data_IF_326222740752
#
_entry.id   IF_326222740752
#
_cell.length_a   1.000
_cell.length_b   1.000
_cell.length_c   1.000
_cell.angle_alpha   90.00
_cell.angle_beta   90.00
_cell.angle_gamma   90.00
#
_symmetry.space_group_name_H-M   'P 1'
#
loop_
_entity.id
_entity.type
_entity.pdbx_description
1 polymer ?
#
# COMPACT_ATOMS: atom_id res chain seq x y z
N UNK A 1 -1.51 -8.82 12.14
CA UNK A 1 -2.34 -7.83 11.52
C UNK A 1 -2.35 -6.33 11.46
N UNK A 2 -1.67 -6.00 12.47
CA UNK A 2 -2.40 -4.74 12.74
C UNK A 2 -2.08 -3.85 11.31
N UNK A 3 -0.41 -3.90 10.91
CA UNK A 3 0.20 -3.10 9.74
C UNK A 3 -0.75 -2.77 8.74
N UNK A 4 -1.33 -4.69 8.44
CA UNK A 4 -2.38 -4.50 7.22
C UNK A 4 -3.94 -3.92 7.34
N UNK A 5 -4.49 -4.06 8.39
CA UNK A 5 -5.35 -3.25 8.85
C UNK A 5 -5.72 -1.78 8.66
N UNK A 6 -4.24 -1.39 9.31
CA UNK A 6 -3.73 0.00 9.10
C UNK A 6 -4.01 0.36 7.82
N UNK A 7 -3.13 -0.79 7.13
CA UNK A 7 -2.72 0.18 5.42
C UNK A 7 -4.19 0.02 4.66
N UNK A 8 -5.25 -0.65 4.77
CA UNK A 8 -6.44 -0.86 4.54
C UNK A 8 -7.65 0.29 4.91
N UNK A 9 -7.49 0.65 6.00
CA UNK A 9 -7.80 2.03 6.61
C UNK A 9 -7.58 3.38 5.65
N UNK A 10 -6.48 3.48 5.69
CA UNK A 10 -5.61 4.56 4.11
C UNK A 10 -6.14 4.15 3.06
N UNK A 11 -6.36 2.86 2.44
CA UNK A 11 -7.12 2.54 1.25
C UNK A 11 -8.52 3.08 1.55
N UNK A 12 -9.34 2.61 2.39
CA UNK A 12 -10.60 3.37 2.48
C UNK A 12 -10.68 4.90 2.23
N UNK A 13 -8.73 5.54 2.90
CA UNK A 13 -9.58 7.18 2.66
C UNK A 13 -9.07 7.38 1.43
N UNK A 14 -8.19 7.09 0.31
CA UNK A 14 -8.01 7.10 -0.68
C UNK A 14 -9.32 6.97 -1.61
N UNK A 15 -9.91 5.76 -1.43
CA UNK A 15 -10.98 5.22 -2.11
C UNK A 15 -12.46 6.39 -1.41
N UNK A 16 -12.18 7.43 -0.71
CA UNK A 16 -13.27 8.40 -0.07
C UNK A 16 -12.95 9.64 -0.89
N UNK A 17 -11.49 10.00 -1.74
CA UNK A 17 -10.84 10.76 -2.44
C UNK A 17 -11.73 10.47 -3.51
N UNK A 18 -11.34 9.53 -4.13
CA UNK A 18 -11.78 9.11 -5.85
C UNK A 18 -13.15 9.60 -5.38
N UNK A 19 -14.20 8.89 -4.43
CA UNK A 19 -15.65 9.32 -4.79
C UNK A 19 -16.12 10.65 -4.48
N UNK A 20 -15.40 11.44 -4.02
CA UNK A 20 -15.56 12.67 -3.56
C UNK A 20 -15.72 13.01 -2.24
N UNK A 21 -15.19 14.26 -1.48
CA UNK A 21 -15.13 14.48 -0.89
C UNK A 21 -15.98 15.69 -0.66
N UNK A 22 -17.27 15.92 0.70
CA UNK A 22 -17.69 17.38 0.59
C UNK A 22 -17.30 18.12 1.80
N UNK A 23 -16.91 19.30 1.53
CA UNK A 23 -16.75 19.91 2.75
C UNK A 23 -17.00 21.50 2.41
N UNK A 24 -18.18 22.03 3.57
CA UNK A 24 -18.57 23.08 3.51
C UNK A 24 -17.64 24.21 4.02
N UNK A 25 -16.06 23.95 4.50
CA UNK A 25 -15.41 24.82 5.04
C UNK A 25 -13.65 25.12 4.18
N UNK A 26 -14.00 24.89 2.92
CA UNK A 26 -12.34 24.09 2.44
C UNK A 26 -12.32 22.75 2.15
N UNK A 27 -11.05 22.78 1.26
CA UNK A 27 -10.44 21.23 1.15
C UNK A 27 -8.92 21.28 1.72
N UNK A 28 -8.29 20.45 2.64
CA UNK A 28 -6.84 20.74 2.72
C UNK A 28 -6.35 19.39 2.21
N UNK A 29 -5.54 20.22 0.71
CA UNK A 29 -4.78 18.99 0.13
C UNK A 29 -3.66 18.20 0.35
N UNK A 30 -3.02 19.04 1.31
CA UNK A 30 -1.54 18.42 2.01
C UNK A 30 -2.20 17.40 2.88
N UNK A 31 -3.33 17.66 3.69
CA UNK A 31 -3.79 16.31 4.27
C UNK A 31 -4.42 15.01 3.63
N UNK A 32 -4.57 15.28 2.25
CA UNK A 32 -4.83 14.43 1.23
C UNK A 32 -3.59 13.51 1.09
N UNK A 33 -2.72 14.22 0.64
CA UNK A 33 -1.33 14.08 0.40
C UNK A 33 -0.57 13.33 1.14
N UNK A 34 -0.90 13.63 2.33
CA UNK A 34 -0.32 12.73 3.57
C UNK A 34 -1.04 11.25 3.84
N UNK A 35 -2.51 10.98 3.91
CA UNK A 35 -3.42 10.76 3.81
C UNK A 35 -2.74 9.16 2.55
N UNK A 36 -2.56 9.42 1.33
CA UNK A 36 -1.92 8.65 0.10
C UNK A 36 -0.34 8.48 0.90
N UNK A 37 0.49 9.01 1.02
CA UNK A 37 1.98 8.70 1.49
C UNK A 37 2.00 7.64 3.11
N UNK A 38 1.03 7.65 4.09
CA UNK A 38 0.92 7.03 5.26
C UNK A 38 0.18 5.81 4.50
N UNK A 39 -0.37 5.58 3.32
CA UNK A 39 -0.77 4.13 2.80
C UNK A 39 0.33 3.50 2.49
N UNK A 40 1.34 4.14 1.85
CA UNK A 40 2.27 3.59 0.81
C UNK A 40 3.39 3.13 2.46
N UNK A 41 3.76 4.36 3.16
CA UNK A 41 4.44 3.33 4.65
C UNK A 41 4.01 2.24 5.11
N UNK A 42 2.52 2.25 5.34
CA UNK A 42 2.24 1.53 6.16
C UNK A 42 1.99 -0.02 5.72
N UNK A 43 1.67 0.29 3.99
CA UNK A 43 1.59 -0.90 3.43
C UNK A 43 2.94 -1.82 3.11
N UNK A 44 4.07 -0.58 2.81
CA UNK A 44 5.46 -1.52 3.00
C UNK A 44 5.80 -2.00 4.13
N UNK A 45 5.18 -1.48 5.46
CA UNK A 45 5.80 -2.06 6.51
C UNK A 45 5.11 -3.16 6.82
N UNK A 46 4.12 -3.72 6.08
CA UNK A 46 3.35 -5.14 6.32
C UNK A 46 4.55 -6.36 6.14
N UNK A 47 5.85 -6.08 5.74
CA UNK A 47 6.99 -6.85 5.46
C UNK A 47 7.76 -7.25 7.13
N UNK A 48 7.45 -6.16 7.34
CA UNK A 48 8.01 -6.15 8.65
C UNK A 48 7.54 -7.34 9.89
N UNK A 49 6.13 -6.99 9.53
CA UNK A 49 4.76 -8.00 10.44
C UNK A 49 5.08 -9.58 9.75
N UNK A 50 5.17 -9.60 8.94
CA UNK A 50 5.25 -11.04 8.05
C UNK A 50 6.61 -11.56 8.77
N UNK A 51 7.73 -10.93 8.78
CA UNK A 51 8.94 -11.51 9.43
C UNK A 51 8.99 -11.68 11.13
N UNK A 52 8.20 -10.96 11.78
CA UNK A 52 8.23 -11.38 13.21
C UNK A 52 6.52 -11.73 13.92
N UNK A 53 6.09 -12.31 12.91
CA UNK A 53 4.63 -13.54 13.42
C UNK A 53 5.59 -14.59 14.04
N UNK A 54 4.88 -15.13 15.11
CA UNK A 54 4.95 -16.10 16.35
C UNK A 54 4.71 -17.42 15.44
N UNK A 55 6.07 -18.07 14.94
CA UNK A 55 6.07 -19.56 14.13
C UNK A 55 5.95 -19.19 13.08
N UNK A 56 6.50 -17.96 12.53
CA UNK A 56 7.23 -17.25 10.77
C UNK A 56 8.68 -18.62 11.12
N UNK A 57 8.25 -19.08 9.59
CA UNK A 57 9.27 -19.54 8.82
C UNK A 57 9.90 -18.84 7.89
N UNK A 58 9.33 -17.99 7.74
CA UNK A 58 9.59 -16.88 6.37
C UNK A 58 10.16 -16.01 6.99
N UNK A 59 11.85 -16.18 5.96
CA UNK A 59 12.46 -15.45 5.57
C UNK A 59 12.66 -14.35 5.04
N UNK A 60 13.67 -13.43 5.48
CA UNK A 60 13.93 -11.46 5.19
C UNK A 60 13.77 -11.88 3.56
N UNK A 61 14.74 -12.76 3.01
CA UNK A 61 15.22 -12.94 1.65
C UNK A 61 13.75 -13.72 0.85
N UNK A 62 13.18 -14.28 1.26
CA UNK A 62 11.46 -14.92 0.77
C UNK A 62 10.51 -13.61 0.70
N UNK A 63 10.59 -12.67 1.07
CA UNK A 63 9.54 -11.30 1.75
C UNK A 63 10.20 -10.06 0.84
N UNK A 64 11.64 -10.04 0.92
CA UNK A 64 11.98 -9.39 -0.29
C UNK A 64 12.30 -9.96 -1.76
N UNK A 65 12.34 -11.10 -1.94
CA UNK A 65 12.01 -11.88 -3.06
C UNK A 65 10.79 -11.40 -3.83
N UNK A 66 9.72 -11.61 -2.85
CA UNK A 66 8.33 -11.27 -3.48
C UNK A 66 8.14 -9.80 -3.84
N UNK A 67 8.72 -9.20 -2.89
CA UNK A 67 8.54 -7.73 -3.50
C UNK A 67 9.27 -7.30 -4.66
N UNK A 68 10.31 -7.84 -4.80
CA UNK A 68 10.94 -7.97 -6.37
C UNK A 68 10.61 -8.41 -7.32
N UNK A 69 9.63 -9.34 -7.45
CA UNK A 69 9.17 -9.94 -8.46
C UNK A 69 7.90 -9.49 -8.75
N UNK A 70 6.94 -8.46 -7.51
CA UNK A 70 5.80 -7.95 -8.00
C UNK A 70 5.90 -6.28 -8.51
N UNK A 71 5.94 -5.76 -9.44
CA UNK A 71 5.88 -4.16 -9.53
C UNK A 71 4.93 -3.29 -8.84
N UNK A 72 3.90 -3.58 -8.14
CA UNK A 72 3.00 -2.81 -7.42
C UNK A 72 3.57 -2.80 -5.77
N UNK A 73 4.11 -3.80 -5.35
CA UNK A 73 5.05 -3.61 -3.97
C UNK A 73 6.57 -2.98 -4.27
N UNK A 74 7.10 -3.20 -5.27
CA UNK A 74 8.49 -2.41 -5.89
C UNK A 74 8.19 -0.58 -5.53
N UNK A 75 7.22 -0.65 -6.41
CA UNK A 75 6.77 0.53 -6.56
C UNK A 75 6.15 1.56 -4.88
N UNK A 76 5.50 0.69 -4.39
CA UNK A 76 5.50 0.71 -2.64
C UNK A 76 6.61 0.61 -2.07
N UNK A 77 7.20 -0.22 -1.90
CA UNK A 77 8.50 0.46 -1.63
C UNK A 77 9.84 1.97 -1.90
N UNK A 78 9.66 1.57 -2.74
CA UNK A 78 10.35 3.13 -3.02
C UNK A 78 9.65 4.14 -3.31
N UNK A 79 8.40 4.37 -3.07
CA UNK A 79 7.77 5.50 -2.26
C UNK A 79 7.64 5.63 -0.79
N UNK A 80 7.67 4.13 -0.08
CA UNK A 80 7.92 4.45 1.33
C UNK A 80 8.96 5.14 1.40
N UNK A 81 10.19 4.41 0.72
CA UNK A 81 11.66 4.48 1.34
C UNK A 81 11.82 5.98 0.37
N UNK A 82 11.06 6.80 -0.29
CA UNK A 82 11.01 8.13 -0.77
C UNK A 82 10.60 9.36 0.22
N UNK A 83 9.27 8.54 1.04
CA UNK A 83 9.11 9.69 1.84
C UNK A 83 9.88 9.73 3.38
N UNK A 84 10.54 8.83 2.99
CA UNK A 84 11.86 9.11 4.37
C UNK A 84 12.71 9.99 4.79
N UNK A 85 12.91 10.14 2.80
CA UNK A 85 14.94 10.73 2.69
C UNK A 85 14.50 11.70 2.04
N UNK A 86 14.01 12.74 2.11
CA UNK A 86 14.35 14.71 1.51
C UNK A 86 15.78 14.11 0.53
N UNK A 87 16.61 13.30 0.53
CA UNK A 87 17.78 13.20 -0.34
C UNK A 87 18.22 11.48 -0.09
N UNK A 88 17.81 10.59 -0.95
CA UNK A 88 17.80 9.05 -0.85
C UNK A 88 18.79 9.36 -1.37
N UNK A 89 20.26 8.04 -1.32
CA UNK A 89 21.84 7.80 -1.23
C UNK A 89 21.41 6.22 -1.80
N UNK A 90 20.26 5.65 -1.78
CA UNK A 90 20.27 4.40 -2.77
C UNK A 90 19.40 3.77 -4.21
N UNK A 91 19.92 3.11 -4.55
CA UNK A 91 19.37 3.03 -5.82
C UNK A 91 17.87 2.73 -5.64
N UNK A 92 17.09 3.18 -6.44
CA UNK A 92 15.35 2.77 -6.45
C UNK A 92 15.27 1.31 -6.82
N UNK A 93 14.53 0.64 -6.33
CA UNK A 93 14.06 -0.81 -6.54
C UNK A 93 13.44 -1.22 -7.90
N UNK A 94 12.83 -0.07 -8.34
CA UNK A 94 12.25 0.13 -9.74
C UNK A 94 13.27 0.56 -10.64
N UNK A 95 14.37 0.95 -10.54
CA UNK A 95 15.04 1.58 -11.37
C UNK A 95 15.48 2.94 -11.49
N UNK A 96 14.16 3.70 -11.26
CA UNK A 96 14.23 5.28 -11.29
C UNK A 96 12.79 5.94 -10.29
N UNK A 97 13.20 6.95 -9.25
CA UNK A 97 12.65 7.08 -8.26
C UNK A 97 11.26 7.51 -8.81
N UNK A 98 10.34 6.21 -8.24
CA UNK A 98 8.60 7.11 -8.49
C UNK A 98 7.94 8.30 -7.84
N UNK A 99 7.81 9.22 -8.59
CA UNK A 99 7.29 10.25 -8.06
C UNK A 99 5.51 10.17 -8.31
N UNK A 100 5.13 10.59 -7.33
CA UNK A 100 3.36 10.81 -7.03
C UNK A 100 3.16 12.48 -7.40
N UNK A 101 2.22 12.34 -8.43
CA UNK A 101 2.15 13.90 -9.58
C UNK A 101 1.10 14.52 -9.01
N UNK A 102 1.14 16.02 -9.16
CA UNK A 102 0.06 16.73 -8.54
C UNK A 102 -1.22 16.30 -9.07
N UNK A 103 -2.19 16.18 -7.82
CA UNK A 103 -3.52 15.45 -8.27
C UNK A 103 -4.38 15.93 -9.22
N UNK A 104 -4.75 15.21 -9.99
CA UNK A 104 -5.93 15.82 -10.94
C UNK A 104 -7.53 16.04 -9.96
N UNK A 105 -7.48 17.35 -9.89
CA UNK A 105 -8.82 17.64 -8.79
C UNK A 105 -9.91 17.40 -10.09
N UNK A 106 -11.24 17.29 -9.36
CA UNK A 106 -12.49 17.88 -10.45
C UNK A 106 -13.41 18.43 -9.21
N UNK A 107 -13.89 19.88 -9.45
CA UNK A 107 -14.74 20.18 -8.64
C UNK A 107 -16.32 19.56 -8.93
N UNK A 108 -17.14 20.02 -8.23
CA UNK A 108 -18.68 20.07 -7.77
C UNK A 108 -19.51 21.01 -7.17
N UNK A 109 -19.70 22.35 -7.29
CA UNK A 109 -20.20 22.96 -6.42
C UNK A 109 -21.78 22.71 -6.82
N UNK A 110 -22.34 22.88 -5.84
CA UNK A 110 -23.86 22.87 -5.57
C UNK A 110 -23.90 24.06 -4.49
N UNK A 111 -25.14 24.86 -4.81
CA UNK A 111 -25.48 26.23 -4.31
C UNK A 111 -26.79 25.72 -3.96
N UNK A 112 -27.46 25.69 -2.51
CA UNK A 112 -28.44 25.88 -2.49
C UNK A 112 -28.26 26.97 -1.04
N UNK A 113 -28.90 28.25 -1.53
CA UNK A 113 -29.49 29.17 -0.44
C UNK A 113 -27.71 29.83 0.41
N UNK A 114 -28.33 29.49 1.44
CA UNK A 114 -26.84 30.35 2.48
C UNK A 114 -26.00 29.60 3.05
N UNK A 115 -26.26 28.30 2.41
CA UNK A 115 -25.62 26.75 3.07
C UNK A 115 -24.99 25.78 1.67
N UNK A 116 -24.33 26.90 0.50
CA UNK A 116 -23.67 25.76 -0.57
C UNK A 116 -22.32 25.36 0.05
N UNK A 117 -21.83 24.18 -0.49
CA UNK A 117 -20.81 23.34 -0.46
C UNK A 117 -19.88 22.43 -1.63
N UNK A 118 -18.78 22.32 -1.31
CA UNK A 118 -18.01 21.73 -2.31
C UNK A 118 -18.24 20.27 -2.75
N UNK A 119 -18.01 19.48 -3.61
CA UNK A 119 -17.80 17.94 -3.73
C UNK A 119 -16.34 18.12 -4.55
N UNK A 120 -15.13 17.55 -3.72
CA UNK A 120 -13.63 17.45 -4.48
C UNK A 120 -13.53 16.45 -4.49
N UNK A 121 -12.94 15.94 -5.83
CA UNK A 121 -12.40 14.51 -6.48
C UNK A 121 -10.99 14.31 -6.40
N UNK A 122 -10.29 14.32 -5.95
CA UNK A 122 -8.99 13.67 -6.40
C UNK A 122 -8.65 12.45 -6.67
N UNK A 123 -7.72 12.17 -7.63
CA UNK A 123 -7.11 11.29 -8.31
C UNK A 123 -5.66 11.77 -8.39
N UNK A 124 -4.76 10.92 -7.52
CA UNK A 124 -3.34 11.26 -8.02
C UNK A 124 -3.16 9.63 -8.49
N UNK A 125 -1.32 10.18 -9.85
CA UNK A 125 -0.65 9.40 -9.98
C UNK A 125 0.74 9.18 -9.93
N UNK A 126 1.20 8.08 -9.97
CA UNK A 126 2.69 7.88 -9.68
C UNK A 126 3.41 7.17 -11.35
N UNK A 127 4.06 8.26 -10.98
CA UNK A 127 5.11 8.02 -12.10
C UNK A 127 6.58 6.91 -12.07
N UNK A 128 6.42 5.94 -12.55
CA UNK A 128 7.44 4.83 -12.59
C UNK A 128 7.42 4.29 -14.03
N UNK A 129 9.07 4.68 -14.76
CA UNK A 129 9.48 4.25 -15.66
C UNK A 129 8.56 4.54 -17.11
N UNK A 130 8.45 5.50 -17.24
CA UNK A 130 7.54 6.37 -18.30
C UNK A 130 6.28 6.07 -18.26
N UNK A 131 6.04 4.91 -17.16
CA UNK A 131 4.22 4.99 -17.07
C UNK A 131 3.23 6.07 -15.88
N UNK A 132 2.50 5.86 -15.95
CA UNK A 132 1.34 6.78 -14.96
C UNK A 132 0.23 5.55 -14.89
N UNK A 133 0.61 5.77 -13.57
CA UNK A 133 -0.08 4.36 -12.49
C UNK A 133 -1.11 5.37 -11.47
N UNK A 134 -2.01 4.80 -11.71
CA UNK A 134 -3.44 5.07 -10.98
C UNK A 134 -3.27 5.07 -9.30
N UNK A 135 -3.08 5.61 -8.60
CA UNK A 135 -3.15 5.45 -6.96
C UNK A 135 -3.81 5.08 -6.40
N UNK A 136 -5.18 4.94 -6.46
CA UNK A 136 -6.06 3.91 -5.89
C UNK A 136 -6.18 2.45 -6.76
N UNK A 137 -5.67 2.15 -7.99
CA UNK A 137 -4.96 0.97 -8.50
C UNK A 137 -4.32 0.53 -7.55
N UNK A 138 -2.50 1.35 -8.00
CA UNK A 138 -2.01 0.60 -6.97
C UNK A 138 -1.62 0.34 -6.03
N UNK A 139 -3.10 0.77 -4.90
CA UNK A 139 -2.78 0.96 -3.28
C UNK A 139 -3.68 -0.63 -3.45
N UNK A 140 -4.61 -0.75 -4.37
CA UNK A 140 -5.54 -2.49 -4.51
C UNK A 140 -4.87 -3.07 -4.59
N UNK A 141 -3.93 -3.01 -5.62
CA UNK A 141 -2.87 -4.37 -5.83
C UNK A 141 -2.12 -4.48 -5.05
N UNK A 142 -1.33 -3.78 -4.29
CA UNK A 142 -0.23 -3.43 -3.53
C UNK A 142 -0.94 -4.52 -1.90
N UNK A 143 -2.27 -3.96 -1.23
CA UNK A 143 -3.32 -4.87 -0.31
C UNK A 143 -3.77 -6.47 -1.00
N UNK A 144 -3.77 -6.70 -2.15
CA UNK A 144 -4.10 -7.63 -2.59
C UNK A 144 -2.93 -9.05 -3.02
N UNK A 145 -1.42 -8.47 -3.25
CA UNK A 145 -0.19 -9.14 -3.16
C UNK A 145 -0.06 -9.57 -1.60
N UNK A 146 -0.39 -8.54 -0.85
CA UNK A 146 0.52 -9.05 1.08
C UNK A 146 -1.29 -9.77 1.14
N UNK A 147 -2.44 -9.78 0.72
CA UNK A 147 -3.46 -10.75 1.66
C UNK A 147 -3.02 -12.67 0.74
N UNK A 148 -2.38 -12.20 -0.52
CA UNK A 148 -2.60 -13.48 -0.80
C UNK A 148 -0.73 -14.33 0.10
N UNK A 149 0.11 -13.10 0.36
CA UNK A 149 1.05 -13.71 0.32
C UNK A 149 0.83 -14.14 2.04
N UNK A 150 0.42 -13.33 2.50
CA UNK A 150 -0.20 -13.65 3.97
C UNK A 150 -1.02 -14.98 4.17
N UNK A 151 -1.77 -15.04 3.39
CA UNK A 151 -2.49 -16.34 3.11
C UNK A 151 -1.89 -17.57 2.84
N UNK A 152 -0.90 -17.64 2.12
CA UNK A 152 -0.19 -18.63 1.84
C UNK A 152 0.43 -19.36 3.26
N UNK A 153 1.00 -18.22 3.84
CA UNK A 153 2.36 -18.37 5.05
C UNK A 153 0.75 -19.38 5.78
N UNK A 154 0.05 -18.85 6.59
CA UNK A 154 -1.10 -19.14 7.23
C UNK A 154 -1.44 -20.56 6.99
N UNK A 155 -1.36 -21.29 5.51
CA UNK A 155 -1.56 -22.60 5.07
C UNK A 155 -0.60 -22.99 5.40
N UNK A 156 0.79 -22.92 5.20
CA UNK A 156 1.97 -23.75 5.45
C UNK A 156 1.89 -23.63 6.80
N UNK A 157 1.73 -22.96 8.21
CA UNK A 157 1.92 -22.97 9.38
C UNK A 157 0.82 -24.06 9.42
N UNK A 158 0.04 -24.71 9.15
CA UNK A 158 -1.27 -25.72 9.33
C UNK A 158 -1.63 -26.86 8.58
N UNK A 159 0.18 -27.11 8.01
CA UNK A 159 -0.01 -28.37 7.28
C UNK A 159 0.64 -29.33 8.22
N UNK A 160 -0.16 -30.41 8.61
CA UNK A 160 0.80 -31.41 9.65
C UNK A 160 1.34 -32.05 8.82
N UNK A 161 2.33 -32.08 10.12
CA UNK A 161 3.92 -32.59 9.74
C UNK A 161 3.86 -33.57 9.09
N UNK A 162 5.16 -33.91 8.90
CA UNK A 162 5.28 -35.30 7.57
C UNK A 162 4.83 -36.43 9.03
N UNK A 163 4.14 -37.82 8.49
CA UNK A 163 4.04 -38.96 9.28
C UNK A 163 5.45 -39.81 9.50
N UNK A 164 5.48 -38.88 10.83
CA UNK A 164 6.61 -39.74 11.75
C UNK A 164 6.55 -41.60 11.04
N UNK A 165 7.58 -41.96 10.32
CA UNK A 165 7.67 -42.82 9.71
C UNK A 165 8.37 -43.68 10.57
N UNK A 166 7.43 -44.79 11.43
CA UNK A 166 7.80 -45.96 11.98
C UNK A 166 9.09 -46.63 11.48
N UNK A 167 10.11 -46.17 12.18
CA UNK A 167 11.34 -47.17 11.87
C UNK A 167 11.05 -48.20 12.01
N UNK A 168 11.18 -49.20 10.99
CA UNK A 168 11.44 -50.85 11.42
C UNK A 168 11.49 -51.20 12.82
N UNK A 169 10.71 -52.23 13.51
CA UNK A 169 11.01 -53.08 14.77
C UNK A 169 11.37 -54.42 14.03
N UNK A 170 12.81 -54.83 14.11
CA UNK A 170 13.32 -55.54 13.55
C UNK A 170 12.60 -57.49 14.03
#
# INVERSE_FOLDING_TARGET
>A
MEQLSRAKRYLGRIERLYAGVFSSLGHDEDAYFDDVLSFFIHCYHVRDWALHQDGSTVQRCEIDAFIDENEALRICADLANGSKHCKLTRTPRSGHQPSITDPQTHYSTWYVGNGGGEVLQFSYRVMSSGQSIDVRQLARECIALWEQFLGGILQQANRPGPPVSDEFIP
#
